data_IF_799148437943
#
_entry.id   IF_799148437943
#
_cell.length_a   1.000
_cell.length_b   1.000
_cell.length_c   1.000
_cell.angle_alpha   90.00
_cell.angle_beta   90.00
_cell.angle_gamma   90.00
#
_symmetry.space_group_name_H-M   'P 1'
#
loop_
_entity.id
_entity.type
_entity.pdbx_description
1 polymer ?
#
# COMPACT_ATOMS: atom_id res chain seq x y z
N UNK A 1 2.57 1.17 7.95
CA UNK A 1 2.33 1.86 6.53
C UNK A 1 0.71 1.44 6.38
N UNK A 2 0.05 2.81 5.91
CA UNK A 2 -1.34 3.22 6.09
C UNK A 2 -1.80 4.32 5.00
N UNK A 3 -2.57 4.04 4.42
CA UNK A 3 -3.16 4.89 3.14
C UNK A 3 -4.89 5.34 3.78
N UNK A 4 -4.72 6.77 2.88
CA UNK A 4 -6.06 7.50 3.21
C UNK A 4 -6.98 6.27 2.61
N UNK A 5 -8.02 6.52 3.72
CA UNK A 5 -8.99 4.83 3.75
C UNK A 5 -9.07 3.69 4.19
N UNK A 6 -7.75 3.35 4.54
CA UNK A 6 -7.23 2.77 5.70
C UNK A 6 -6.62 3.30 6.82
N UNK A 7 -6.45 4.33 6.69
CA UNK A 7 -5.81 5.34 8.14
C UNK A 7 -6.21 5.09 8.97
N UNK A 8 -7.28 4.50 9.43
CA UNK A 8 -7.35 3.87 11.17
C UNK A 8 -7.07 2.72 11.04
N UNK A 9 -7.30 1.79 9.74
CA UNK A 9 -6.73 0.37 9.91
C UNK A 9 -5.46 0.34 10.74
N UNK A 10 -4.68 1.19 9.43
CA UNK A 10 -3.09 1.36 10.02
C UNK A 10 -2.46 2.10 10.90
N UNK A 11 -3.19 3.17 11.43
CA UNK A 11 -3.14 3.54 12.96
C UNK A 11 -3.42 2.69 13.72
N UNK A 12 -4.30 1.85 13.53
CA UNK A 12 -4.49 1.14 15.04
C UNK A 12 -3.63 -0.28 14.73
N UNK A 13 -2.83 -0.80 13.86
CA UNK A 13 -2.00 -1.51 13.86
C UNK A 13 -0.87 -1.14 14.14
N UNK A 14 -0.09 -0.19 13.75
CA UNK A 14 0.95 1.14 13.97
C UNK A 14 0.84 1.40 15.58
N UNK A 15 -0.40 1.61 16.35
CA UNK A 15 -0.43 1.68 17.50
C UNK A 15 -0.58 0.33 18.25
N UNK A 16 -0.89 -0.94 17.79
CA UNK A 16 -0.59 -1.60 18.46
C UNK A 16 0.73 -2.32 18.35
N UNK A 17 1.40 -2.07 17.41
CA UNK A 17 2.83 -1.99 17.45
C UNK A 17 3.69 -1.51 18.18
N UNK A 18 3.22 -0.42 18.26
CA UNK A 18 4.62 1.01 19.09
C UNK A 18 3.38 0.35 20.81
N UNK A 19 2.38 -0.01 20.87
CA UNK A 19 1.97 -0.41 22.21
C UNK A 19 2.52 -1.61 22.59
N UNK A 20 3.56 -2.77 21.86
CA UNK A 20 3.90 -3.94 22.57
C UNK A 20 5.11 -3.44 22.99
N UNK A 21 5.70 -2.47 21.66
CA UNK A 21 7.20 -2.36 22.31
C UNK A 21 7.23 -1.29 23.79
N UNK A 22 6.59 -0.27 23.71
CA UNK A 22 6.73 0.59 24.89
C UNK A 22 5.63 -0.48 26.28
N UNK A 23 5.12 -1.54 26.01
CA UNK A 23 5.01 -2.19 27.47
C UNK A 23 5.94 -3.28 27.60
N UNK A 24 6.56 -3.79 26.74
CA UNK A 24 8.19 -4.63 26.56
C UNK A 24 9.04 -3.66 27.34
N UNK A 25 9.21 -2.35 27.26
CA UNK A 25 10.00 -1.35 28.13
C UNK A 25 10.03 -0.97 29.71
N UNK A 26 8.19 -1.24 29.60
CA UNK A 26 8.04 -0.80 31.24
C UNK A 26 8.12 -2.47 31.77
N UNK A 27 7.91 -3.21 31.44
CA UNK A 27 8.07 -4.75 32.07
C UNK A 27 9.94 -4.67 31.98
N UNK A 28 10.53 -4.70 31.40
CA UNK A 28 11.62 -4.81 31.69
C UNK A 28 12.33 -4.01 33.17
N UNK A 29 10.90 -2.34 33.31
CA UNK A 29 11.69 -1.44 34.34
C UNK A 29 11.33 -2.18 35.62
N UNK A 30 10.38 -3.63 35.75
CA UNK A 30 9.82 -3.95 36.71
C UNK A 30 8.63 -3.03 37.02
N UNK A 31 7.96 -1.96 35.78
CA UNK A 31 6.48 -1.50 36.58
C UNK A 31 5.79 -2.17 36.20
N UNK A 32 5.28 -3.09 35.14
CA UNK A 32 4.28 -3.86 34.15
C UNK A 32 5.24 -5.71 34.28
N UNK A 33 3.94 -6.38 34.11
CA UNK A 33 4.50 -7.92 34.18
C UNK A 33 3.66 -8.07 32.89
N UNK A 34 4.00 -9.58 32.66
CA UNK A 34 3.30 -10.46 31.45
C UNK A 34 3.90 -10.45 30.17
N UNK A 35 3.63 -11.01 29.43
CA UNK A 35 4.11 -10.63 28.04
C UNK A 35 3.18 -9.80 27.05
N UNK A 36 3.14 -9.24 25.58
CA UNK A 36 2.95 -8.47 24.97
C UNK A 36 3.80 -8.40 23.63
N UNK A 37 2.83 -9.16 22.80
CA UNK A 37 3.30 -9.15 21.24
C UNK A 37 2.13 -8.86 20.22
N UNK A 38 2.93 -8.12 19.52
CA UNK A 38 2.28 -7.94 18.53
C UNK A 38 2.38 -8.62 16.88
N UNK A 39 1.36 -9.37 16.38
CA UNK A 39 2.09 -10.12 15.22
C UNK A 39 1.45 -9.25 14.08
N UNK A 40 2.22 -9.26 13.05
CA UNK A 40 1.78 -8.84 11.79
C UNK A 40 1.22 -9.74 10.67
N UNK A 41 -0.14 -9.47 10.96
CA UNK A 41 0.35 -11.03 10.09
C UNK A 41 -0.11 -11.24 8.21
N UNK A 42 0.44 -11.92 7.79
CA UNK A 42 0.04 -11.81 5.93
C UNK A 42 -1.45 -11.99 5.54
N UNK A 43 -1.72 -12.11 4.56
CA UNK A 43 -3.03 -12.36 4.07
C UNK A 43 -3.29 -14.37 3.86
N UNK A 44 -4.31 -14.87 4.70
CA UNK A 44 -4.34 -15.80 5.15
C UNK A 44 -5.54 -16.37 3.37
N UNK A 45 -5.05 -17.69 3.46
CA UNK A 45 -5.34 -18.47 2.48
C UNK A 45 -7.23 -18.91 2.66
N UNK A 46 -7.25 -19.30 3.40
CA UNK A 46 -8.65 -19.89 4.65
C UNK A 46 -9.25 -18.52 5.44
N UNK A 47 -9.98 -17.92 4.82
CA UNK A 47 -10.52 -16.88 5.59
C UNK A 47 -11.39 -15.88 4.79
N UNK A 48 -11.76 -14.71 5.36
CA UNK A 48 -12.94 -13.48 4.75
C UNK A 48 -12.38 -12.43 3.85
N UNK A 49 -10.92 -13.08 3.76
CA UNK A 49 -10.37 -11.97 2.50
C UNK A 49 -10.00 -12.82 1.78
N UNK A 50 -10.68 -12.96 0.64
CA UNK A 50 -10.13 -14.14 -0.77
C UNK A 50 -9.35 -13.07 -1.88
N UNK A 51 -8.75 -13.53 -2.06
CA UNK A 51 -7.78 -12.51 -3.83
C UNK A 51 -7.93 -13.13 -4.54
N UNK A 52 -8.08 -13.00 -5.43
CA UNK A 52 -8.37 -13.57 -6.84
C UNK A 52 -6.99 -14.60 -7.42
N UNK A 53 -7.19 -15.44 -8.46
CA UNK A 53 -5.62 -15.94 -8.74
C UNK A 53 -4.56 -15.40 -9.53
N UNK A 54 -5.37 -14.02 -9.84
CA UNK A 54 -4.41 -13.25 -10.43
C UNK A 54 -3.75 -12.30 -9.76
N UNK A 55 -3.77 -11.78 -8.49
CA UNK A 55 -3.48 -11.07 -7.32
C UNK A 55 -2.64 -12.10 -6.88
N UNK A 56 -2.66 -13.17 -6.39
CA UNK A 56 -2.18 -13.93 -6.05
C UNK A 56 -0.65 -14.57 -6.73
N UNK A 57 -1.06 -14.51 -8.05
CA UNK A 57 0.15 -15.02 -8.92
C UNK A 57 0.85 -13.77 -8.84
N UNK A 58 0.53 -12.48 -8.44
CA UNK A 58 1.06 -11.50 -9.29
C UNK A 58 1.75 -11.22 -7.66
N UNK A 59 1.49 -11.67 -6.81
CA UNK A 59 1.99 -11.30 -5.30
C UNK A 59 3.42 -12.59 -5.02
N UNK A 60 2.80 -13.46 -5.72
CA UNK A 60 3.73 -14.49 -5.97
C UNK A 60 5.30 -14.05 -6.60
N UNK A 61 4.81 -13.63 -7.67
CA UNK A 61 5.79 -13.03 -8.61
C UNK A 61 6.65 -11.68 -8.37
N UNK A 62 6.31 -10.93 -7.58
CA UNK A 62 6.57 -9.31 -7.06
C UNK A 62 7.27 -9.66 -5.81
N UNK A 63 6.66 -10.32 -4.88
CA UNK A 63 7.57 -10.34 -3.38
C UNK A 63 8.24 -11.75 -3.28
N UNK A 64 7.94 -12.66 -4.02
CA UNK A 64 7.78 -13.78 -3.33
C UNK A 64 6.99 -14.65 -2.21
N UNK A 65 5.89 -13.72 -2.01
CA UNK A 65 5.33 -14.13 -1.10
C UNK A 65 3.73 -14.76 -1.31
N UNK A 66 3.18 -15.89 -0.67
CA UNK A 66 1.94 -15.95 -0.76
C UNK A 66 0.95 -16.38 -0.13
N UNK A 67 -0.50 -16.76 -0.02
CA UNK A 67 -1.17 -16.25 1.31
C UNK A 67 -1.21 -17.72 1.68
N UNK A 68 -1.39 -17.18 3.00
CA UNK A 68 -0.27 -18.31 4.36
C UNK A 68 -1.53 -19.66 4.62
N UNK A 69 -0.97 -20.79 4.41
CA UNK A 69 -1.78 -21.88 5.03
C UNK A 69 -2.34 -21.74 6.55
N UNK A 70 -3.70 -22.35 6.62
CA UNK A 70 -4.01 -22.33 8.24
C UNK A 70 -2.99 -23.03 9.27
N UNK A 71 -1.91 -24.08 8.59
CA UNK A 71 -1.59 -24.85 9.48
C UNK A 71 0.11 -24.21 9.78
N UNK A 72 0.65 -23.57 8.67
CA UNK A 72 1.27 -22.68 8.67
C UNK A 72 1.04 -21.65 9.90
N UNK A 73 0.25 -21.02 9.14
CA UNK A 73 -0.23 -19.89 10.47
C UNK A 73 -0.35 -20.39 12.39
N UNK A 74 -0.74 -21.51 12.21
CA UNK A 74 -0.89 -22.05 13.64
C UNK A 74 0.32 -22.26 14.03
N UNK A 75 1.45 -22.63 13.32
CA UNK A 75 2.60 -22.82 13.27
C UNK A 75 3.20 -21.77 14.03
N UNK A 76 3.16 -20.83 12.80
CA UNK A 76 3.70 -19.14 13.92
C UNK A 76 3.46 -18.67 14.49
N UNK A 77 2.14 -19.07 15.11
CA UNK A 77 1.79 -18.32 16.05
C UNK A 77 2.21 -18.65 17.53
N UNK A 78 2.96 -20.52 17.77
CA UNK A 78 3.37 -20.92 18.29
C UNK A 78 4.70 -20.05 18.46
N UNK A 79 5.60 -20.27 17.82
CA UNK A 79 6.71 -19.28 17.34
C UNK A 79 7.19 -18.35 17.62
N UNK A 80 5.95 -17.78 17.17
CA UNK A 80 6.19 -15.67 17.86
C UNK A 80 5.27 -15.71 19.52
N UNK A 81 4.52 -16.89 20.22
CA UNK A 81 4.54 -16.93 21.55
C UNK A 81 5.72 -17.50 22.19
N UNK A 82 6.70 -18.36 21.62
CA UNK A 82 7.92 -18.46 22.07
C UNK A 82 9.21 -17.56 22.06
N UNK A 83 9.15 -16.67 21.01
CA UNK A 83 9.65 -15.41 21.15
C UNK A 83 9.77 -14.79 21.88
N UNK A 84 11.44 -13.90 22.37
CA UNK A 84 11.51 -12.97 23.24
C UNK A 84 11.78 -11.70 22.36
N UNK A 85 10.69 -11.26 21.30
CA UNK A 85 10.28 -10.16 20.44
C UNK A 85 9.19 -9.51 21.10
N UNK A 86 9.11 -8.33 21.06
CA UNK A 86 7.73 -7.61 21.33
C UNK A 86 6.69 -7.48 19.97
N UNK A 87 7.56 -8.00 18.84
CA UNK A 87 6.66 -7.38 17.61
C UNK A 87 7.36 -8.46 16.77
N UNK A 88 6.34 -9.16 16.10
CA UNK A 88 7.25 -10.23 14.88
C UNK A 88 6.15 -10.14 13.56
N UNK A 89 6.59 -9.67 12.35
CA UNK A 89 5.98 -10.20 10.81
C UNK A 89 6.19 -11.30 10.32
N UNK A 90 4.78 -12.25 9.87
CA UNK A 90 4.79 -13.53 9.52
C UNK A 90 4.85 -13.33 8.30
N UNK A 91 5.31 -14.18 7.23
CA UNK A 91 5.39 -14.40 6.22
C UNK A 91 5.50 -15.65 5.10
N UNK A 92 4.61 -16.32 4.91
CA UNK A 92 5.10 -17.23 4.14
C UNK A 92 4.80 -17.33 2.45
N UNK A 93 6.05 -17.95 1.18
CA UNK A 93 6.69 -17.93 0.33
C UNK A 93 8.41 -17.99 0.27
N UNK A 94 8.88 -17.58 -0.71
CA UNK A 94 9.70 -17.97 -1.58
C UNK A 94 11.09 -17.36 -0.76
N UNK A 95 11.74 -17.90 0.35
CA UNK A 95 12.46 -17.04 1.05
C UNK A 95 14.02 -16.37 0.45
N UNK A 96 14.31 -16.72 -0.79
CA UNK A 96 15.13 -15.74 -1.85
C UNK A 96 15.12 -14.62 -2.33
N UNK A 97 13.59 -14.61 -2.72
CA UNK A 97 12.79 -13.21 -3.74
C UNK A 97 12.39 -12.35 -2.05
N UNK A 98 11.79 -13.42 -1.36
CA UNK A 98 10.95 -12.16 -0.56
C UNK A 98 12.49 -11.20 0.48
N UNK A 99 13.78 -11.80 0.79
CA UNK A 99 14.74 -11.53 1.30
C UNK A 99 15.12 -9.66 0.27
N UNK A 100 14.97 -10.24 -0.70
CA UNK A 100 14.98 -9.22 -2.12
C UNK A 100 14.32 -8.16 -2.17
N UNK A 101 13.23 -8.54 -1.82
CA UNK A 101 11.92 -7.37 -1.72
C UNK A 101 12.15 -6.39 -0.76
N UNK A 102 12.45 -7.04 0.49
CA UNK A 102 12.51 -6.91 1.67
C UNK A 102 13.73 -5.67 1.77
N UNK A 103 14.98 -6.04 1.11
CA UNK A 103 15.61 -4.91 1.10
C UNK A 103 15.88 -3.75 0.02
N UNK A 104 14.97 -4.04 -1.20
CA UNK A 104 15.00 -3.28 -1.74
C UNK A 104 13.71 -2.25 -1.60
N UNK A 105 13.36 -2.26 -0.58
CA UNK A 105 11.73 -1.52 -0.09
C UNK A 105 12.67 -0.43 0.89
N UNK A 106 13.58 0.86 -0.28
CA UNK A 106 13.53 1.87 0.81
C UNK A 106 12.43 2.23 1.57
N UNK A 107 12.67 2.55 2.79
CA UNK A 107 12.00 3.00 4.16
C UNK A 107 10.98 4.32 3.12
N UNK A 108 10.30 4.76 3.16
CA UNK A 108 9.23 5.67 2.31
C UNK A 108 9.26 6.57 3.49
N UNK A 109 10.07 7.59 3.24
CA UNK A 109 10.35 8.99 4.09
C UNK A 109 9.40 9.26 4.20
N UNK A 110 8.71 9.78 4.94
CA UNK A 110 7.45 10.34 5.58
C UNK A 110 7.43 11.37 5.08
N UNK A 111 5.90 11.58 4.36
CA UNK A 111 5.92 12.99 3.80
C UNK A 111 5.80 13.94 4.80
N UNK A 112 6.68 15.10 4.43
CA UNK A 112 6.72 16.40 5.64
C UNK A 112 5.12 17.06 5.12
N UNK A 113 4.82 16.73 6.32
CA UNK A 113 3.35 17.76 6.41
C UNK A 113 3.59 19.34 5.93
N UNK A 114 2.72 19.52 4.67
CA UNK A 114 2.28 20.63 3.85
C UNK A 114 1.39 21.47 4.69
N UNK A 115 1.53 22.01 5.41
CA UNK A 115 0.06 23.10 5.86
C UNK A 115 0.45 24.41 5.24
N UNK A 116 -0.46 24.93 4.75
CA UNK A 116 -1.03 26.08 3.31
C UNK A 116 -1.34 25.09 2.23
N UNK A 117 -1.98 25.05 1.93
CA UNK A 117 -3.00 24.86 0.50
C UNK A 117 -4.44 25.53 0.58
N UNK A 118 -4.43 26.49 0.36
CA UNK A 118 -5.64 27.38 -0.43
C UNK A 118 -6.90 26.57 -0.90
N UNK A 119 -7.99 26.66 -0.60
CA UNK A 119 -8.91 25.75 -1.05
C UNK A 119 -9.89 25.54 -2.49
N UNK A 120 -9.31 26.88 -3.18
CA UNK A 120 -9.11 26.48 -4.54
C UNK A 120 -8.24 26.15 -5.38
N UNK A 121 -6.43 26.14 -5.23
CA UNK A 121 -5.54 25.39 -5.67
C UNK A 121 -5.58 23.91 -5.49
N UNK A 122 -6.79 23.52 -4.07
CA UNK A 122 -6.97 21.94 -3.70
C UNK A 122 -8.01 21.38 -5.12
N UNK A 123 -8.41 21.91 -5.10
CA UNK A 123 -9.82 21.55 -6.21
C UNK A 123 -9.59 21.25 -7.48
N UNK A 124 -8.92 22.51 -8.01
CA UNK A 124 -8.21 22.79 -9.10
C UNK A 124 -7.17 21.71 -9.89
N UNK A 125 -6.28 20.88 -8.47
CA UNK A 125 -5.38 20.17 -8.56
C UNK A 125 -5.70 18.77 -8.70
N UNK A 126 -6.85 18.62 -7.88
CA UNK A 126 -7.77 17.09 -7.70
C UNK A 126 -7.99 16.59 -9.51
N UNK A 127 -8.43 17.69 -9.94
CA UNK A 127 -9.13 17.38 -11.57
C UNK A 127 -8.25 17.49 -12.47
N UNK A 128 -7.28 17.95 -12.11
CA UNK A 128 -5.88 17.59 -12.84
C UNK A 128 -5.60 16.36 -12.69
N UNK A 129 -5.33 15.96 -11.43
CA UNK A 129 -4.72 14.45 -11.14
C UNK A 129 -5.58 13.65 -11.28
N UNK A 130 -6.69 13.75 -11.50
CA UNK A 130 -8.37 12.60 -12.24
C UNK A 130 -7.85 12.97 -13.58
N UNK A 131 -7.50 13.89 -14.17
CA UNK A 131 -7.68 13.82 -15.70
C UNK A 131 -6.37 13.31 -16.14
N UNK A 132 -5.17 13.67 -15.49
CA UNK A 132 -3.86 12.61 -15.61
C UNK A 132 -3.94 10.94 -15.85
N UNK A 133 -4.53 10.44 -14.28
CA UNK A 133 -4.84 8.83 -14.27
C UNK A 133 -5.53 9.03 -15.66
N UNK A 134 -7.06 9.68 -15.59
CA UNK A 134 -7.82 9.23 -16.48
C UNK A 134 -7.35 9.09 -18.49
N UNK A 135 -6.45 10.16 -18.60
CA UNK A 135 -5.47 9.85 -19.53
C UNK A 135 -4.47 8.59 -20.15
N UNK A 136 -4.13 8.09 -18.73
CA UNK A 136 -3.21 7.44 -18.70
C UNK A 136 -3.64 5.79 -18.55
N UNK A 137 -5.12 6.13 -17.97
CA UNK A 137 -5.97 4.78 -18.96
C UNK A 137 -6.42 4.48 -20.24
N UNK A 138 -6.93 5.94 -20.34
CA UNK A 138 -7.11 5.73 -21.56
C UNK A 138 -6.37 5.13 -22.75
N UNK A 139 -4.65 5.65 -22.40
CA UNK A 139 -4.07 5.25 -23.34
C UNK A 139 -3.59 3.47 -22.79
N UNK A 140 -4.05 2.71 -22.22
CA UNK A 140 -3.52 1.54 -21.60
C UNK A 140 -4.96 0.40 -22.17
N UNK A 141 -5.83 0.76 -21.64
CA UNK A 141 -7.30 0.39 -22.22
C UNK A 141 -8.04 0.63 -23.36
N UNK A 142 -7.64 1.36 -24.39
CA UNK A 142 -7.94 1.90 -25.45
C UNK A 142 -9.57 2.84 -25.40
N UNK A 143 -9.95 3.30 -24.40
CA UNK A 143 -11.27 3.54 -23.97
C UNK A 143 -11.02 5.40 -24.40
N UNK A 144 -12.05 5.83 -24.58
CA UNK A 144 -11.74 7.89 -24.47
C UNK A 144 -11.25 8.03 -23.18
N UNK A 145 -10.91 9.26 -22.66
CA UNK A 145 -10.82 9.76 -21.02
C UNK A 145 -12.30 10.01 -20.86
N UNK A 146 -13.12 10.68 -21.49
CA UNK A 146 -14.60 11.02 -20.80
C UNK A 146 -15.62 10.43 -21.40
N UNK A 147 -14.99 8.60 -21.26
CA UNK A 147 -16.01 7.72 -20.99
C UNK A 147 -15.31 6.74 -19.56
N UNK A 148 -14.51 7.65 -18.93
CA UNK A 148 -13.80 6.78 -17.50
C UNK A 148 -14.30 7.63 -16.70
N UNK A 149 -15.03 7.29 -15.68
CA UNK A 149 -15.49 8.36 -14.17
C UNK A 149 -14.34 7.40 -13.31
N UNK A 150 -14.38 8.59 -12.73
CA UNK A 150 -13.20 8.76 -11.18
C UNK A 150 -13.35 7.79 -10.44
N UNK A 151 -15.02 7.55 -10.33
CA UNK A 151 -15.22 7.05 -8.62
C UNK A 151 -15.80 5.62 -9.22
N UNK A 152 -15.52 5.28 -10.93
CA UNK A 152 -15.66 3.57 -10.81
C UNK A 152 -14.53 2.53 -10.62
N UNK A 153 -14.80 1.68 -9.68
CA UNK A 153 -13.62 0.58 -10.10
C UNK A 153 -12.54 0.25 -10.97
N UNK A 154 -11.41 0.79 -10.92
CA UNK A 154 -10.93 0.25 -12.87
C UNK A 154 -11.06 -1.12 -13.31
N UNK A 155 -11.05 -2.04 -12.14
CA UNK A 155 -11.46 -3.29 -12.59
C UNK A 155 -12.89 -3.27 -13.72
N UNK A 156 -13.76 -2.52 -13.36
CA UNK A 156 -15.03 -2.74 -14.49
C UNK A 156 -15.35 -2.41 -15.59
N UNK A 157 -13.41 -1.77 -15.83
CA UNK A 157 -12.79 -0.96 -17.31
C UNK A 157 -12.83 -2.41 -17.59
N UNK A 158 -12.31 -3.52 -17.16
CA UNK A 158 -11.90 -4.82 -17.81
C UNK A 158 -9.85 -4.31 -17.68
N UNK A 159 -9.93 -3.87 -16.82
CA UNK A 159 -8.34 -3.62 -16.62
C UNK A 159 -7.83 -4.78 -15.92
N UNK A 160 -6.59 -5.97 -16.52
CA UNK A 160 -6.17 -7.03 -16.14
C UNK A 160 -4.84 -6.46 -15.57
N UNK A 161 -4.25 -7.64 -15.18
CA UNK A 161 -2.91 -7.78 -14.28
C UNK A 161 -1.28 -7.41 -15.19
N UNK A 162 -1.84 -7.32 -16.56
CA UNK A 162 -0.57 -6.81 -17.67
C UNK A 162 -1.05 -5.57 -17.93
N UNK A 163 -2.06 -4.99 -17.98
CA UNK A 163 -2.38 -3.66 -18.19
C UNK A 163 -2.28 -3.07 -16.65
N UNK A 164 -2.35 -3.47 -15.75
CA UNK A 164 -1.87 -3.16 -14.34
C UNK A 164 -0.05 -2.85 -14.46
N UNK A 165 0.89 -3.83 -15.02
CA UNK A 165 2.07 -3.70 -14.70
C UNK A 165 2.46 -2.49 -15.93
N UNK A 166 1.92 -2.59 -17.27
CA UNK A 166 2.25 -1.26 -18.22
C UNK A 166 1.73 0.06 -17.42
N UNK A 167 0.38 0.51 -16.86
CA UNK A 167 0.10 1.29 -15.90
C UNK A 167 1.06 1.95 -14.81
N UNK A 168 1.76 0.35 -14.27
CA UNK A 168 2.91 0.79 -13.02
C UNK A 168 4.04 1.93 -13.54
N UNK A 169 4.52 0.92 -14.30
CA UNK A 169 5.85 1.18 -15.54
C UNK A 169 5.44 2.54 -16.07
N UNK A 170 4.99 2.90 -16.67
CA UNK A 170 4.02 4.10 -16.95
C UNK A 170 4.21 5.21 -15.71
N UNK A 171 3.94 4.83 -14.47
CA UNK A 171 3.78 5.85 -13.72
C UNK A 171 5.20 5.99 -12.98
N UNK A 172 6.01 4.84 -12.83
CA UNK A 172 7.10 4.80 -12.69
C UNK A 172 8.35 5.69 -13.41
N UNK A 173 7.93 5.84 -14.72
CA UNK A 173 8.80 7.35 -15.11
C UNK A 173 8.99 8.32 -14.97
N UNK A 174 7.43 8.94 -14.33
CA UNK A 174 7.36 10.00 -14.04
C UNK A 174 7.70 10.22 -12.72
N UNK A 175 7.18 8.96 -11.15
CA UNK A 175 7.30 9.02 -10.00
C UNK A 175 7.79 8.39 -9.33
N UNK A 176 9.16 7.41 -10.24
CA UNK A 176 10.32 6.55 -9.45
C UNK A 176 9.64 5.37 -9.12
N UNK A 177 10.61 4.60 -8.43
CA UNK A 177 9.40 3.45 -7.60
C UNK A 177 8.37 3.27 -6.86
N UNK A 178 7.12 2.55 -7.90
CA UNK A 178 6.13 2.38 -6.90
C UNK A 178 5.37 0.94 -6.44
N UNK A 179 4.46 0.82 -5.36
CA UNK A 179 3.98 -0.28 -5.30
C UNK A 179 3.94 -1.20 -6.51
N UNK A 180 3.91 -2.43 -6.62
CA UNK A 180 3.64 -3.24 -7.30
C UNK A 180 1.94 -3.65 -7.45
N UNK A 181 0.99 -3.38 -6.29
CA UNK A 181 0.11 -3.25 -5.78
C UNK A 181 -0.91 -1.91 -5.93
N UNK A 182 -0.38 -1.23 -6.12
CA UNK A 182 -0.86 0.32 -6.61
C UNK A 182 -2.15 0.72 -7.01
N UNK A 183 -2.51 -0.55 -7.89
CA UNK A 183 -3.99 -0.24 -8.39
C UNK A 183 -5.03 -0.76 -8.31
N UNK A 184 -4.90 -1.73 -6.45
CA UNK A 184 -5.27 -2.85 -6.34
C UNK A 184 -5.64 -1.82 -4.89
N UNK A 185 -4.46 -1.28 -4.48
CA UNK A 185 -4.75 -0.24 -3.17
C UNK A 185 -5.66 0.67 -2.95
N UNK A 186 -5.95 1.11 -4.42
CA UNK A 186 -6.90 2.09 -4.84
C UNK A 186 -7.41 2.07 -6.09
N UNK A 187 -8.74 1.59 -6.10
CA UNK A 187 -9.71 0.77 -6.72
C UNK A 187 -9.93 1.91 -7.71
N UNK A 188 -10.00 3.40 -7.51
CA UNK A 188 -10.68 4.19 -8.13
C UNK A 188 -9.66 5.44 -8.21
N UNK A 189 -9.85 6.45 -9.96
CA UNK A 189 -8.81 7.44 -9.80
C UNK A 189 -8.63 8.07 -8.77
N UNK A 190 -10.46 8.74 -8.04
CA UNK A 190 -9.91 9.66 -6.94
C UNK A 190 -9.30 9.07 -5.72
N UNK A 191 -9.42 7.68 -5.58
CA UNK A 191 -8.31 7.22 -4.56
C UNK A 191 -7.08 7.29 -5.12
N UNK A 192 -6.97 6.98 -6.27
CA UNK A 192 -5.20 7.05 -6.85
C UNK A 192 -4.85 8.48 -6.78
N UNK A 193 -5.42 9.47 -7.29
CA UNK A 193 -5.30 10.79 -7.22
C UNK A 193 -5.30 11.77 -5.89
N UNK A 194 -5.90 10.95 -4.74
CA UNK A 194 -6.27 11.08 -3.48
C UNK A 194 -4.49 10.69 -2.84
N UNK A 195 -4.20 9.53 -2.76
CA UNK A 195 -2.97 8.89 -2.66
C UNK A 195 -1.67 9.75 -2.96
N UNK A 196 -1.87 9.93 -4.32
CA UNK A 196 -0.56 10.48 -4.85
C UNK A 196 -0.38 12.27 -4.46
N UNK A 197 -1.56 13.00 -4.10
CA UNK A 197 -1.88 14.42 -3.46
C UNK A 197 -1.35 13.97 -1.77
N UNK A 198 -1.47 13.15 -1.63
CA UNK A 198 -0.91 12.90 0.43
C UNK A 198 0.67 12.26 -0.13
N UNK A 199 1.12 11.94 -0.76
CA UNK A 199 2.17 11.22 -0.79
C UNK A 199 3.47 11.82 -1.53
N UNK A 200 3.36 12.59 -2.39
CA UNK A 200 4.25 13.74 -3.64
C UNK A 200 3.77 14.53 -3.20
N UNK A 201 4.41 15.31 -1.88
CA UNK A 201 3.76 16.87 -1.83
C UNK A 201 4.07 17.91 -2.97
N UNK A 202 5.53 17.49 -3.96
CA UNK A 202 5.93 18.10 -4.87
C UNK A 202 4.93 17.93 -6.38
N UNK A 203 4.18 16.81 -6.51
CA UNK A 203 3.20 17.30 -7.75
C UNK A 203 2.86 18.35 -8.13
N UNK A 204 3.01 19.44 -7.69
CA UNK A 204 2.60 20.62 -8.27
C UNK A 204 4.16 21.30 -8.68
N UNK A 205 5.12 20.23 -8.95
CA UNK A 205 6.46 20.67 -9.60
C UNK A 205 6.77 20.60 -10.97
N UNK A 206 5.68 19.42 -11.48
CA UNK A 206 5.64 18.34 -12.38
C UNK A 206 4.50 19.17 -12.98
N UNK A 207 3.79 19.99 -12.48
CA UNK A 207 2.27 20.59 -13.38
C UNK A 207 2.04 21.99 -13.36
N UNK A 208 3.64 22.60 -12.31
CA UNK A 208 3.21 24.47 -12.68
C UNK A 208 3.01 24.68 -14.04
N UNK A 209 2.12 25.42 -14.48
CA UNK A 209 1.67 26.35 -15.93
C UNK A 209 3.07 27.17 -16.21
N UNK A 210 4.06 26.89 -16.66
CA UNK A 210 4.83 27.94 -17.17
C UNK A 210 4.09 28.89 -17.80
N UNK A 211 3.43 30.13 -17.20
CA UNK A 211 2.84 31.42 -17.10
C UNK A 211 4.18 32.24 -18.03
N UNK A 212 3.57 32.17 -19.25
CA UNK A 212 4.33 33.62 -19.92
C UNK A 212 4.51 34.41 -19.94
#
# INVERSE_FOLDING_TARGET
MGNMGQSDYSCANAFMDAYAGYRKALTDKNERHGKTLSVNWPLWKDGGMQIDEALEKMMQQTTGMVPMDTEAGIRAFYQCMDSDQHQVMVMEGRIPQMRLSLYMSEPISQPETLKDLKPDDAQLFEEKAQQYFKNLLSSVIGLPSHRIQADVPMEEYGIDSIMVMELTRELEKVFGSLSKTLFFEYRSITELATHFKSHWGNFQRFWVPVVS
#
